data_IF_427583464736
#
_entry.id   IF_427583464736
#
_cell.length_a   1.000
_cell.length_b   1.000
_cell.length_c   1.000
_cell.angle_alpha   90.00
_cell.angle_beta   90.00
_cell.angle_gamma   90.00
#
_symmetry.space_group_name_H-M   'P 1'
#
loop_
_entity.id
_entity.type
_entity.pdbx_description
1 polymer ?
#
# COMPACT_ATOMS: atom_id res chain seq x y z
N UNK A 1 22.90 5.15 25.57
CA UNK A 1 24.27 4.18 25.50
C UNK A 1 24.47 3.78 24.35
N UNK A 2 25.37 4.80 23.40
CA UNK A 2 25.55 4.50 22.31
C UNK A 2 27.11 4.11 22.10
N UNK A 3 27.25 2.30 21.94
CA UNK A 3 28.20 1.52 22.33
C UNK A 3 29.28 2.63 20.84
N UNK A 4 30.02 3.05 20.94
CA UNK A 4 31.55 3.49 19.70
C UNK A 4 31.66 2.08 19.29
N UNK A 5 31.13 2.02 17.99
CA UNK A 5 31.68 0.79 17.26
C UNK A 5 33.05 0.88 16.89
N UNK A 6 33.84 -0.37 18.10
CA UNK A 6 35.31 -0.77 17.77
C UNK A 6 35.81 -0.25 16.06
N UNK A 7 36.94 0.18 16.10
CA UNK A 7 37.50 0.69 14.16
C UNK A 7 37.33 -0.72 13.82
N UNK A 8 37.11 -1.02 12.72
CA UNK A 8 36.60 -2.72 12.15
C UNK A 8 38.09 -2.29 10.86
N UNK A 9 38.58 -3.00 10.45
CA UNK A 9 39.55 -3.17 9.33
C UNK A 9 39.03 -2.72 8.08
N UNK A 10 37.61 -3.53 7.94
CA UNK A 10 36.88 -3.00 7.01
C UNK A 10 35.83 -2.28 6.91
N UNK A 11 35.85 -1.15 6.40
CA UNK A 11 35.31 0.00 6.75
C UNK A 11 33.76 0.07 5.64
N UNK A 12 34.32 -0.16 4.39
CA UNK A 12 33.29 -0.31 3.58
C UNK A 12 31.84 -1.43 4.17
N UNK A 13 32.42 -2.84 4.72
CA UNK A 13 31.62 -3.79 4.87
C UNK A 13 30.65 -2.98 6.32
N UNK A 14 31.12 -2.14 7.18
CA UNK A 14 30.72 -1.38 7.98
C UNK A 14 30.07 -0.64 8.04
N UNK A 15 30.30 0.24 6.90
CA UNK A 15 29.23 0.96 6.80
C UNK A 15 27.82 0.88 5.80
N UNK A 16 27.96 -0.77 5.27
CA UNK A 16 26.85 -1.06 4.61
C UNK A 16 26.24 -2.02 5.33
N UNK A 17 26.56 -2.41 6.93
CA UNK A 17 25.52 -2.56 7.73
C UNK A 17 24.87 -1.67 8.54
N UNK A 18 25.25 -0.21 8.44
CA UNK A 18 24.60 0.80 8.91
C UNK A 18 22.98 0.91 8.09
N UNK A 19 22.56 1.73 8.84
CA UNK A 19 20.87 2.22 8.73
C UNK A 19 20.97 3.18 7.30
N UNK A 20 21.59 3.62 6.97
CA UNK A 20 22.09 4.14 6.15
C UNK A 20 21.64 3.68 4.71
N UNK A 21 22.08 2.14 4.39
CA UNK A 21 22.26 1.32 3.56
C UNK A 21 21.25 0.05 3.72
N UNK A 22 20.32 0.51 4.56
CA UNK A 22 19.39 -0.56 4.97
C UNK A 22 18.07 -0.63 3.34
N UNK A 23 17.62 -2.27 3.20
CA UNK A 23 17.07 -2.03 1.66
C UNK A 23 15.71 -1.69 1.83
N UNK A 24 15.10 -0.73 1.14
CA UNK A 24 13.81 0.24 0.82
C UNK A 24 13.08 -0.66 0.20
N UNK A 25 11.96 -0.75 0.59
CA UNK A 25 10.95 -1.29 -0.34
C UNK A 25 9.49 -0.06 -0.62
N UNK A 26 9.45 0.06 -2.08
CA UNK A 26 8.63 0.89 -2.41
C UNK A 26 7.24 0.75 -2.23
N UNK A 27 6.44 1.80 -1.92
CA UNK A 27 4.96 1.47 -2.10
C UNK A 27 4.38 0.79 -3.15
N UNK A 28 3.77 -0.16 -2.94
CA UNK A 28 2.86 -0.38 -4.70
C UNK A 28 1.74 0.07 -5.09
N UNK A 29 1.01 0.51 -5.86
CA UNK A 29 0.06 1.27 -6.14
C UNK A 29 -1.00 0.34 -6.21
N UNK A 30 -0.83 -0.72 -6.37
CA UNK A 30 -1.87 -1.34 -6.42
C UNK A 30 -1.91 -2.95 -5.59
N UNK A 31 -2.51 -3.99 -5.24
CA UNK A 31 -2.61 -5.27 -3.92
C UNK A 31 -2.29 -4.76 -2.87
N UNK A 32 -1.28 -5.67 -2.15
CA UNK A 32 -1.19 -6.15 -0.80
C UNK A 32 -0.19 -4.91 -0.15
N UNK A 33 -1.00 -3.43 0.47
CA UNK A 33 -0.62 -2.70 0.92
C UNK A 33 -0.56 -1.75 0.56
N UNK A 34 -1.02 -1.62 -0.81
CA UNK A 34 -1.66 -0.57 -1.77
C UNK A 34 -2.78 0.49 -1.19
N UNK A 35 -3.42 0.12 0.26
CA UNK A 35 -4.21 1.03 0.38
C UNK A 35 -4.41 2.46 0.98
N UNK A 36 -4.98 3.27 0.86
CA UNK A 36 -4.69 4.61 1.21
C UNK A 36 -6.09 5.07 1.80
N UNK A 37 -6.30 5.35 2.97
CA UNK A 37 -7.50 5.61 3.99
C UNK A 37 -7.52 7.18 3.72
N UNK A 38 -6.77 8.10 3.64
CA UNK A 38 -7.35 9.14 2.68
C UNK A 38 -7.76 9.60 0.98
N UNK A 39 -7.55 8.28 0.53
CA UNK A 39 -8.14 8.10 -0.67
C UNK A 39 -9.76 8.72 -1.10
N UNK A 40 -9.94 8.16 -0.33
CA UNK A 40 -11.96 8.08 -0.46
C UNK A 40 -12.63 9.09 0.40
N UNK A 41 -11.63 10.10 0.57
CA UNK A 41 -12.06 11.42 1.21
C UNK A 41 -11.76 12.58 0.32
N UNK A 42 -10.90 12.45 -0.66
CA UNK A 42 -10.95 13.17 -1.82
C UNK A 42 -10.98 13.30 -3.16
N UNK A 43 -11.85 11.88 -3.51
CA UNK A 43 -11.85 10.73 -4.90
C UNK A 43 -13.34 10.94 -4.27
N UNK A 44 -14.23 11.53 -4.65
CA UNK A 44 -15.85 11.33 -4.30
C UNK A 44 -16.39 10.64 -5.59
N UNK A 45 -15.18 10.57 -6.75
CA UNK A 45 -15.71 9.94 -8.13
C UNK A 45 -15.81 8.21 -7.68
N UNK A 46 -14.93 7.91 -6.74
CA UNK A 46 -14.90 6.68 -6.57
C UNK A 46 -16.04 5.80 -5.77
N UNK A 47 -16.95 6.82 -5.11
CA UNK A 47 -18.19 6.26 -4.46
C UNK A 47 -19.49 6.17 -5.75
N UNK A 48 -19.47 5.21 -6.88
CA UNK A 48 -20.65 4.56 -7.02
C UNK A 48 -21.88 4.19 -6.19
N UNK A 49 -22.74 5.03 -5.51
CA UNK A 49 -23.50 4.69 -5.59
C UNK A 49 -24.77 4.31 -6.08
N UNK A 50 -25.09 3.37 -6.11
CA UNK A 50 -25.67 2.19 -7.07
C UNK A 50 -26.94 2.74 -6.15
N UNK A 51 -27.79 3.64 -6.82
CA UNK A 51 -29.10 3.51 -6.23
C UNK A 51 -30.12 2.97 -6.80
N UNK A 52 -31.29 2.57 -5.94
CA UNK A 52 -32.20 1.14 -5.85
C UNK A 52 -33.13 1.17 -6.95
N UNK A 53 -32.71 2.04 -8.36
CA UNK A 53 -33.25 1.98 -9.78
C UNK A 53 -32.73 0.78 -10.62
N UNK A 54 -31.14 0.63 -9.87
CA UNK A 54 -30.79 -1.00 -10.56
C UNK A 54 -30.92 -2.30 -10.28
N UNK A 55 -31.75 -2.46 -8.92
CA UNK A 55 -31.72 -3.46 -8.27
C UNK A 55 -32.69 -4.52 -9.51
N UNK A 56 -33.76 -3.65 -9.78
CA UNK A 56 -34.83 -4.30 -10.47
C UNK A 56 -34.52 -4.80 -11.94
N UNK A 57 -33.43 -4.54 -12.70
CA UNK A 57 -32.81 -5.09 -13.72
C UNK A 57 -31.39 -6.05 -13.87
N UNK A 58 -30.99 -6.63 -11.81
CA UNK A 58 -30.29 -7.34 -11.57
C UNK A 58 -31.09 -8.61 -10.97
N UNK A 59 -32.22 -8.28 -10.88
CA UNK A 59 -33.47 -9.38 -10.23
C UNK A 59 -34.18 -10.14 -11.56
N UNK A 60 -34.15 -9.22 -12.81
CA UNK A 60 -34.61 -9.80 -13.71
C UNK A 60 -33.83 -10.81 -14.64
N UNK A 61 -32.66 -10.46 -14.89
CA UNK A 61 -31.38 -11.15 -14.98
C UNK A 61 -31.13 -12.56 -14.48
N UNK A 62 -31.48 -12.40 -13.26
CA UNK A 62 -31.06 -13.82 -12.19
C UNK A 62 -32.52 -14.90 -12.46
N UNK A 63 -33.38 -13.98 -13.22
CA UNK A 63 -34.63 -14.99 -13.32
C UNK A 63 -34.73 -15.69 -14.44
N UNK A 64 -33.86 -15.14 -15.92
CA UNK A 64 -33.79 -15.71 -17.08
C UNK A 64 -32.77 -16.95 -16.88
N UNK A 65 -32.12 -17.58 -15.90
CA UNK A 65 -30.92 -18.84 -15.80
C UNK A 65 -32.51 -19.85 -14.97
#
# INVERSE_FOLDING_TARGET
MSKKAAKRPNQAKSIVAQPLFRSRQERPQKGKGSYRREASQHNWEASCFMGRENASMALFAASAC
#
